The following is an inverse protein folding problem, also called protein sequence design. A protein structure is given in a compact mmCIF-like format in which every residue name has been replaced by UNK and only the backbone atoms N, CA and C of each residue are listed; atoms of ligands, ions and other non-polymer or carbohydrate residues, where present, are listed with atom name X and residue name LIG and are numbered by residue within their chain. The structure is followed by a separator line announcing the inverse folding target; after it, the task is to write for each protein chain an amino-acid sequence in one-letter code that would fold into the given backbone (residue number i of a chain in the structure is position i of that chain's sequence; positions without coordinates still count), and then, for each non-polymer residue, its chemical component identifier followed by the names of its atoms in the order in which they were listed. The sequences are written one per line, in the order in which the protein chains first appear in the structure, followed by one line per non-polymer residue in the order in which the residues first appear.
data_IF_840511831017
#
_entry.id   IF_840511831017
#
_cell.length_a   1.000
_cell.length_b   1.000
_cell.length_c   1.000
_cell.angle_alpha   90.00
_cell.angle_beta   90.00
_cell.angle_gamma   90.00
#
_symmetry.space_group_name_H-M   'P 1'
#
loop_
_entity.id
_entity.type
_entity.pdbx_description
1 polymer ?
#
# COMPACT_ATOMS: atom_id res chain seq x y z
N UNK A 1 3.42 17.94 -12.52
CA UNK A 1 4.68 17.75 -12.21
C UNK A 1 5.23 17.17 -13.17
N UNK A 2 6.76 17.28 -13.70
CA UNK A 2 7.67 16.61 -14.21
C UNK A 2 7.75 15.26 -13.76
N UNK A 3 7.78 13.95 -14.22
CA UNK A 3 8.34 12.89 -13.59
C UNK A 3 9.48 12.13 -13.95
N UNK A 4 10.49 11.16 -13.43
CA UNK A 4 11.66 10.68 -13.75
C UNK A 4 11.00 9.69 -14.58
N UNK A 5 11.74 9.51 -15.96
CA UNK A 5 11.60 8.60 -16.88
C UNK A 5 12.66 7.48 -16.77
N UNK A 6 12.31 6.66 -17.62
CA UNK A 6 13.76 5.57 -18.04
C UNK A 6 13.44 3.98 -16.98
N UNK A 7 12.23 3.77 -16.31
CA UNK A 7 11.73 2.67 -15.90
C UNK A 7 11.52 1.18 -17.11
N UNK A 8 12.33 0.18 -16.87
CA UNK A 8 12.40 -0.78 -17.54
C UNK A 8 10.99 -2.10 -16.88
N UNK A 9 10.63 -2.45 -17.60
CA UNK A 9 10.09 -4.06 -17.07
C UNK A 9 10.72 -5.16 -16.68
N UNK A 10 10.46 -5.77 -15.88
CA UNK A 10 10.82 -7.20 -15.28
C UNK A 10 10.53 -8.23 -15.86
N UNK A 11 12.13 -8.92 -15.84
CA UNK A 11 11.60 -10.16 -16.53
C UNK A 11 10.92 -11.05 -16.27
N UNK A 12 10.62 -11.18 -15.17
CA UNK A 12 10.06 -11.84 -14.01
C UNK A 12 8.41 -11.97 -13.05
N UNK A 13 7.77 -12.48 -13.19
CA UNK A 13 6.74 -12.27 -12.45
C UNK A 13 7.08 -12.55 -10.72
N UNK A 14 5.92 -11.86 -10.42
CA UNK A 14 5.73 -11.40 -8.52
C UNK A 14 5.27 -12.33 -8.34
N UNK A 15 6.34 -13.18 -7.57
CA UNK A 15 5.65 -14.12 -6.63
C UNK A 15 4.09 -14.11 -5.77
N UNK A 16 2.99 -14.33 -5.94
CA UNK A 16 1.94 -14.00 -4.79
C UNK A 16 2.29 -14.02 -3.36
N UNK A 17 3.17 -15.09 -3.15
CA UNK A 17 3.78 -14.50 -1.54
C UNK A 17 4.43 -13.47 -1.23
N UNK A 18 5.18 -13.49 -2.12
CA UNK A 18 6.11 -12.06 -2.24
C UNK A 18 4.83 -10.65 -1.89
N UNK A 19 4.47 -10.41 -3.17
CA UNK A 19 3.23 -9.78 -3.11
C UNK A 19 2.39 -9.32 -2.12
N UNK A 20 1.87 -10.85 -1.59
CA UNK A 20 1.24 -10.01 -0.18
C UNK A 20 2.07 -10.04 1.20
N UNK A 21 3.34 -10.22 1.01
CA UNK A 21 4.08 -9.90 1.85
C UNK A 21 4.62 -8.80 2.34
N UNK A 22 4.19 -7.87 1.21
CA UNK A 22 4.37 -6.34 0.73
C UNK A 22 3.46 -5.49 0.18
N UNK A 23 2.26 -5.90 0.60
CA UNK A 23 1.47 -4.87 0.45
C UNK A 23 0.85 -4.94 2.09
N UNK A 24 0.38 -3.48 2.24
CA UNK A 24 -0.29 -3.07 2.86
C UNK A 24 -1.83 -3.65 3.31
N UNK A 25 -2.23 -4.21 4.66
CA UNK A 25 -3.73 -4.75 4.38
C UNK A 25 -4.84 -3.48 5.06
N UNK A 26 -5.95 -3.20 4.70
CA UNK A 26 -6.93 -2.52 5.19
C UNK A 26 -6.62 -2.57 6.71
N UNK A 27 -6.68 -3.46 7.54
CA UNK A 27 -6.51 -3.71 8.58
C UNK A 27 -5.60 -3.47 9.70
N UNK A 28 -4.36 -2.94 9.28
CA UNK A 28 -2.91 -2.31 9.72
C UNK A 28 -3.09 -1.44 10.39
N UNK A 29 -2.78 -1.22 11.64
CA UNK A 29 -2.37 -0.21 12.32
C UNK A 29 -1.55 0.84 11.88
N UNK A 30 -1.30 1.72 12.24
CA UNK A 30 -0.32 3.25 11.76
C UNK A 30 1.32 2.08 12.08
N UNK A 31 1.82 1.73 13.10
CA UNK A 31 3.19 0.98 12.92
C UNK A 31 3.49 -0.05 12.10
N UNK A 32 1.93 -0.91 12.19
CA UNK A 32 1.98 -1.81 11.08
C UNK A 32 2.68 -1.42 9.47
N UNK A 33 2.15 -0.77 9.37
CA UNK A 33 1.95 0.65 8.08
C UNK A 33 3.36 1.22 7.77
N UNK A 34 4.00 1.68 8.75
CA UNK A 34 5.03 1.86 8.94
C UNK A 34 5.93 1.06 8.33
N UNK A 35 5.99 -0.29 9.17
CA UNK A 35 6.88 -1.03 9.07
C UNK A 35 6.86 -1.97 7.85
N UNK A 36 5.86 -1.91 6.70
CA UNK A 36 5.48 -2.23 5.48
C UNK A 36 6.31 -1.56 4.20
N UNK A 37 6.20 -0.53 4.61
CA UNK A 37 6.77 0.80 3.58
C UNK A 37 8.17 1.17 4.29
N UNK A 38 8.23 1.03 5.42
CA UNK A 38 10.03 1.55 5.49
C UNK A 38 10.97 0.94 4.89
N UNK A 39 11.31 -0.52 4.95
CA UNK A 39 12.02 -1.18 3.49
C UNK A 39 12.46 -0.61 2.49
N UNK A 40 11.06 0.18 1.53
CA UNK A 40 10.65 0.86 0.36
C UNK A 40 11.52 2.04 0.55
N UNK A 41 11.63 2.73 1.46
CA UNK A 41 12.51 3.76 1.61
C UNK A 41 11.21 5.10 1.82
N UNK A 42 9.99 4.63 1.76
CA UNK A 42 9.37 5.66 2.60
C UNK A 42 8.72 5.90 4.36
N UNK A 43 9.04 6.96 4.49
CA UNK A 43 8.48 7.60 5.91
C UNK A 43 7.47 7.82 6.09
N UNK A 44 6.94 8.10 7.48
CA UNK A 44 5.81 8.40 8.23
C UNK A 44 5.03 9.54 7.20
N UNK A 45 5.77 10.66 6.52
CA UNK A 45 4.89 11.40 5.63
C UNK A 45 4.68 10.90 4.69
N UNK A 46 5.58 9.99 3.77
CA UNK A 46 5.21 9.52 2.84
C UNK A 46 3.73 8.51 3.28
N UNK A 47 3.35 7.82 3.77
CA UNK A 47 2.31 7.00 4.22
C UNK A 47 0.97 8.17 4.34
N UNK A 48 1.59 9.71 4.97
CA UNK A 48 0.26 10.35 5.28
C UNK A 48 0.07 10.92 3.72
N UNK A 49 1.24 11.40 3.16
CA UNK A 49 0.84 11.74 1.56
C UNK A 49 -0.10 10.92 0.70
N UNK A 50 0.16 9.63 0.62
CA UNK A 50 0.18 9.00 -0.06
C UNK A 50 -1.31 8.39 -0.01
N UNK A 51 -1.33 7.99 1.66
CA UNK A 51 -2.74 7.61 2.07
C UNK A 51 -4.00 8.54 1.25
N UNK A 52 -3.33 9.73 1.24
CA UNK A 52 -4.19 10.98 0.33
C UNK A 52 -4.86 10.40 -0.54
N UNK A 53 -4.23 8.91 -1.58
CA UNK A 53 -5.10 8.72 -2.74
C UNK A 53 -6.48 8.10 -2.20
N UNK A 54 -6.75 7.77 -1.15
CA UNK A 54 -7.80 7.32 -0.41
C UNK A 54 -8.77 8.60 -0.78
N UNK A 55 -8.49 9.60 -1.58
CA UNK A 55 -9.50 10.53 -1.95
C UNK A 55 -10.36 10.64 -2.94
N UNK A 56 -10.22 9.69 -3.74
CA UNK A 56 -11.28 9.37 -4.62
C UNK A 56 -11.28 7.74 -4.69
N UNK A 57 -11.99 6.85 -5.36
CA UNK A 57 -11.82 5.68 -5.88
C UNK A 57 -12.93 4.88 -5.01
N UNK A 58 -13.32 3.60 -4.81
CA UNK A 58 -14.26 2.83 -4.27
C UNK A 58 -13.30 1.57 -3.31
N UNK A 59 -13.64 0.88 -2.49
CA UNK A 59 -13.41 -0.39 -1.78
C UNK A 59 -14.63 -1.40 -2.08
N UNK A 60 -14.05 -2.23 -1.70
CA UNK A 60 -15.28 -3.81 -1.42
C UNK A 60 -15.52 -3.31 -0.11
N UNK A 61 -16.67 -3.74 0.44
CA UNK A 61 -17.15 -4.45 1.99
C UNK A 61 -16.14 -5.29 2.56
N UNK A 62 -15.66 -6.14 1.61
CA UNK A 62 -14.56 -7.24 2.71
C UNK A 62 -13.37 -6.31 3.07
N UNK A 63 -13.12 -5.51 2.68
CA UNK A 63 -11.87 -4.43 3.50
C UNK A 63 -12.10 -3.51 4.55
N UNK A 64 -13.49 -3.18 4.89
CA UNK A 64 -14.04 -2.56 5.95
C UNK A 64 -15.03 -2.94 6.78
N UNK A 65 -15.71 -4.37 6.54
CA UNK A 65 -17.00 -4.80 7.16
C UNK A 65 -16.48 -5.36 8.85
N UNK A 66 -15.74 -5.49 8.81
CA UNK A 66 -14.70 -5.87 10.31
C UNK A 66 -15.03 -4.79 11.10
N UNK A 67 -15.42 -3.43 10.73
CA UNK A 67 -15.58 -2.59 11.52
C UNK A 67 -16.73 -2.06 11.64
N UNK A 68 -17.22 -2.85 11.14
CA UNK A 68 -19.18 -2.64 10.58
C UNK A 68 -19.98 -3.59 11.56
N UNK A 69 -19.25 -5.08 11.55
CA UNK A 69 -20.37 -6.07 12.23
C UNK A 69 -18.87 -6.91 13.11
N UNK A 70 -19.71 -7.69 14.23
CA UNK A 70 -18.86 -8.35 14.77
C UNK A 70 -19.48 -10.01 14.73
#
# INVERSE_FOLDING_TARGET
YPLPLGRRDSLTFANRSTVLANLPSPTFNVTALISVLGPKGLNFTDLVALSGGHTIGRSNCSSFDNRLYN
#
